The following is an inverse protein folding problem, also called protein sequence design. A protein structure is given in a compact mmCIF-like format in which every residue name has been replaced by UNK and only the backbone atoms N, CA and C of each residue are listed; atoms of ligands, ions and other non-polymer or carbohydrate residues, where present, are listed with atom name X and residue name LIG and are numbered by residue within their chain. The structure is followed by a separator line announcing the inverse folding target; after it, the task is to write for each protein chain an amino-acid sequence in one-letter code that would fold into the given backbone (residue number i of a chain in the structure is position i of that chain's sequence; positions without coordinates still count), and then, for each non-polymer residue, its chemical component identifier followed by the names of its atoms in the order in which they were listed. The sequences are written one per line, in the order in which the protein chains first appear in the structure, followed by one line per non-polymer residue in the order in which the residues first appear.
data_IF_233132225314
#
_entry.id   IF_233132225314
#
_cell.length_a   1.000
_cell.length_b   1.000
_cell.length_c   1.000
_cell.angle_alpha   90.00
_cell.angle_beta   90.00
_cell.angle_gamma   90.00
#
_symmetry.space_group_name_H-M   'P 1'
#
loop_
_entity.id
_entity.type
_entity.pdbx_description
1 polymer ?
#
# COMPACT_ATOMS: atom_id res chain seq x y z
N UNK A 1 15.82 -19.34 -20.63
CA UNK A 1 15.24 -17.70 -19.88
C UNK A 1 14.34 -17.18 -20.60
N UNK A 2 12.89 -17.03 -20.27
CA UNK A 2 12.18 -16.08 -20.93
C UNK A 2 12.40 -14.96 -20.67
N UNK A 3 12.14 -14.29 -22.22
CA UNK A 3 11.72 -12.76 -22.15
C UNK A 3 10.26 -12.45 -21.87
N UNK A 4 10.55 -11.46 -20.26
CA UNK A 4 9.38 -10.83 -19.89
C UNK A 4 8.51 -10.10 -20.70
N UNK A 5 6.93 -10.40 -21.07
CA UNK A 5 6.62 -9.94 -22.10
C UNK A 5 6.48 -8.28 -21.19
N UNK A 6 6.06 -7.76 -22.36
CA UNK A 6 6.12 -6.01 -22.19
C UNK A 6 4.54 -5.84 -20.81
N UNK A 7 3.46 -6.27 -21.32
CA UNK A 7 2.32 -6.07 -20.12
C UNK A 7 2.98 -6.97 -18.70
N UNK A 8 3.00 -8.36 -18.67
CA UNK A 8 3.88 -8.44 -17.59
C UNK A 8 4.94 -8.11 -16.80
N UNK A 9 5.78 -7.50 -17.24
CA UNK A 9 6.83 -6.36 -17.13
C UNK A 9 5.73 -4.89 -16.18
N UNK A 10 4.94 -4.66 -16.82
CA UNK A 10 4.25 -3.32 -16.38
C UNK A 10 3.33 -3.55 -15.45
N UNK A 11 2.85 -4.70 -15.32
CA UNK A 11 2.32 -5.57 -13.86
C UNK A 11 2.72 -5.54 -13.11
N UNK A 12 3.93 -6.02 -12.85
CA UNK A 12 5.41 -5.95 -12.04
C UNK A 12 5.47 -5.39 -11.46
N UNK A 13 5.50 -3.93 -12.63
CA UNK A 13 6.65 -2.59 -11.74
C UNK A 13 5.29 -2.05 -10.91
N UNK A 14 4.01 -1.87 -11.60
CA UNK A 14 3.05 -1.45 -10.55
C UNK A 14 2.76 -2.02 -9.69
N UNK A 15 2.85 -2.96 -9.61
CA UNK A 15 2.44 -4.28 -8.20
C UNK A 15 3.78 -3.51 -7.23
N UNK A 16 4.80 -3.46 -7.65
CA UNK A 16 5.86 -2.60 -6.88
C UNK A 16 5.79 -1.41 -6.26
N UNK A 17 5.28 -0.84 -7.41
CA UNK A 17 5.06 0.63 -7.19
C UNK A 17 3.96 1.35 -6.15
N UNK A 18 2.79 0.18 -6.15
CA UNK A 18 1.40 0.39 -5.40
C UNK A 18 1.96 0.06 -3.55
N UNK A 19 2.46 -1.20 -3.68
CA UNK A 19 2.97 -1.42 -2.16
C UNK A 19 3.38 -0.61 -1.72
N UNK A 20 4.74 -0.24 -2.44
CA UNK A 20 5.25 1.06 -2.14
C UNK A 20 4.82 2.55 -1.85
N UNK A 21 3.94 2.63 -2.55
CA UNK A 21 2.90 3.88 -2.18
C UNK A 21 2.39 3.52 -0.74
N UNK A 22 1.71 2.43 -0.51
CA UNK A 22 1.01 1.93 0.21
C UNK A 22 2.05 2.10 1.85
N UNK A 23 3.40 1.31 1.55
CA UNK A 23 4.17 1.26 2.49
C UNK A 23 4.64 2.60 3.31
N UNK A 24 5.02 3.69 2.40
CA UNK A 24 5.74 4.66 2.06
C UNK A 24 4.60 5.57 3.11
N UNK A 25 3.33 6.10 2.36
CA UNK A 25 2.29 6.49 2.84
C UNK A 25 2.00 6.13 4.39
N UNK A 26 1.51 5.07 4.90
CA UNK A 26 1.35 4.58 5.86
C UNK A 26 2.42 5.34 6.99
N UNK A 27 3.91 4.69 6.80
CA UNK A 27 5.15 5.41 7.59
C UNK A 27 4.82 6.52 8.08
N UNK A 28 4.27 7.71 6.74
CA UNK A 28 4.73 8.76 7.20
C UNK A 28 2.95 9.53 7.79
N UNK A 29 2.15 8.85 7.26
CA UNK A 29 0.24 9.84 7.98
C UNK A 29 0.17 9.13 9.05
N UNK A 30 0.39 7.99 9.38
CA UNK A 30 0.15 7.39 10.57
C UNK A 30 0.75 7.78 11.60
N UNK A 31 1.98 8.50 12.07
CA UNK A 31 2.00 9.28 13.34
C UNK A 31 1.04 10.33 13.10
N UNK A 32 1.05 11.28 12.29
CA UNK A 32 0.26 12.31 11.70
C UNK A 32 -1.18 12.42 12.41
N UNK A 33 -2.04 11.07 11.87
CA UNK A 33 -2.63 10.46 12.67
C UNK A 33 -3.05 10.07 13.88
N UNK A 34 -2.06 9.44 14.90
CA UNK A 34 -2.37 9.17 16.17
C UNK A 34 -2.00 10.29 16.92
N UNK A 35 -1.36 11.52 16.37
CA UNK A 35 -1.01 13.08 16.97
C UNK A 35 -2.27 13.79 16.65
N UNK A 36 -3.22 13.90 15.58
CA UNK A 36 -4.52 13.97 15.66
C UNK A 36 -5.76 13.37 16.74
N UNK A 37 -5.10 12.23 16.49
CA UNK A 37 -6.44 11.73 17.90
C UNK A 37 -6.09 12.24 18.98
N UNK A 38 -4.66 12.31 19.73
CA UNK A 38 -4.46 12.73 20.74
C UNK A 38 -4.63 14.69 20.95
N UNK A 39 -5.16 15.03 19.76
CA UNK A 39 -6.01 16.12 19.63
C UNK A 39 -4.78 17.45 19.52
N UNK A 40 -3.06 16.91 18.92
CA UNK A 40 -2.30 17.62 17.95
C UNK A 40 -2.74 17.86 17.14
N UNK A 41 -2.86 19.36 16.80
CA UNK A 41 -2.66 19.39 14.74
C UNK A 41 -1.52 19.27 14.05
N UNK A 42 -0.98 18.13 13.17
CA UNK A 42 -0.55 17.43 12.33
C UNK A 42 -0.37 18.27 10.94
N UNK A 43 0.68 18.84 10.38
CA UNK A 43 1.09 19.80 9.48
C UNK A 43 0.54 18.74 8.21
N UNK A 44 -0.26 18.32 8.24
CA UNK A 44 -1.32 17.71 7.04
C UNK A 44 -1.38 18.43 5.27
N UNK A 45 -1.35 19.47 5.49
CA UNK A 45 -1.59 20.44 4.61
C UNK A 45 0.11 20.57 3.71
N UNK A 46 1.01 20.55 4.49
CA UNK A 46 2.48 20.52 3.49
C UNK A 46 2.53 18.86 3.39
N UNK A 47 1.95 18.11 4.10
CA UNK A 47 2.04 16.48 3.31
C UNK A 47 1.24 16.53 1.51
N UNK A 48 -0.14 17.30 1.84
CA UNK A 48 -1.30 17.28 0.65
C UNK A 48 -0.17 18.30 -0.52
N UNK A 49 0.61 19.26 -0.15
CA UNK A 49 1.44 19.71 -1.06
C UNK A 49 2.52 18.91 -1.55
N UNK A 50 3.35 18.25 -0.83
CA UNK A 50 4.02 17.25 -1.56
C UNK A 50 3.84 16.45 -1.98
N UNK A 51 2.22 16.08 -2.07
CA UNK A 51 2.25 14.60 -3.38
C UNK A 51 0.49 15.38 -4.54
N UNK A 52 0.88 16.54 -4.24
CA UNK A 52 -0.64 17.18 -5.31
C UNK A 52 -1.62 16.63 -4.79
N UNK A 53 -2.05 16.32 -3.37
CA UNK A 53 -3.59 16.00 -3.24
C UNK A 53 -4.35 17.25 -3.14
N UNK A 54 -5.65 17.60 -3.75
CA UNK A 54 -6.35 18.79 -3.46
C UNK A 54 -6.73 18.46 -2.19
N UNK A 55 -6.58 19.56 -0.72
CA UNK A 55 -6.94 19.67 0.53
C UNK A 55 -8.17 20.39 0.86
N UNK A 56 -9.51 19.65 0.83
CA UNK A 56 -10.83 20.16 1.65
C UNK A 56 -10.62 18.61 2.52
N UNK A 57 -10.14 18.83 3.66
CA UNK A 57 -10.51 18.35 4.54
C UNK A 57 -11.05 18.91 5.77
N UNK A 58 -11.83 18.70 6.96
CA UNK A 58 -12.08 19.19 7.95
C UNK A 58 -11.51 19.25 9.25
N UNK A 59 -10.54 18.70 9.36
CA UNK A 59 -9.25 18.28 10.08
C UNK A 59 -8.03 16.96 9.49
N UNK A 60 -7.29 17.26 10.75
CA UNK A 60 -6.11 16.10 10.30
C UNK A 60 -6.73 14.87 10.44
N UNK A 61 -7.30 14.33 11.18
CA UNK A 61 -8.19 13.23 11.65
C UNK A 61 -8.83 12.24 10.34
N UNK A 62 -10.04 13.89 9.90
CA UNK A 62 -10.69 13.28 8.39
C UNK A 62 -9.68 13.35 7.18
N UNK A 63 -8.51 14.37 7.59
CA UNK A 63 -7.49 13.87 6.35
C UNK A 63 -7.02 12.49 6.02
N UNK A 64 -6.63 12.25 7.33
CA UNK A 64 -5.71 10.64 7.17
C UNK A 64 -6.68 9.50 7.45
N UNK A 65 -7.99 9.65 7.59
CA UNK A 65 -9.32 8.37 7.60
C UNK A 65 -9.43 8.88 6.08
N UNK A 66 -9.61 9.76 5.31
CA UNK A 66 -10.20 9.77 3.88
C UNK A 66 -8.23 9.32 2.99
N UNK A 67 -7.54 9.47 3.19
CA UNK A 67 -6.34 9.20 2.84
C UNK A 67 -5.65 7.69 3.04
N UNK A 68 -6.36 7.13 4.13
CA UNK A 68 -6.58 6.14 4.11
C UNK A 68 -7.27 4.92 3.83
N UNK A 69 -8.41 5.10 3.54
CA UNK A 69 -9.65 4.59 3.49
C UNK A 69 -10.84 4.52 2.31
N UNK A 70 -10.50 5.93 1.81
CA UNK A 70 -11.68 6.29 0.25
C UNK A 70 -11.63 5.38 -0.34
N UNK A 71 -12.16 4.70 -0.69
CA UNK A 71 -12.33 3.67 -2.23
C UNK A 71 -12.34 4.64 -3.09
N UNK A 72 -12.96 5.64 -3.44
CA UNK A 72 -13.90 6.46 -3.96
C UNK A 72 -12.19 7.34 -4.48
N UNK A 73 -11.68 7.22 -3.85
CA UNK A 73 -10.07 8.59 -4.21
C UNK A 73 -8.77 7.44 -4.76
N UNK A 74 -8.81 7.60 -5.75
CA UNK A 74 -7.71 6.79 -6.67
C UNK A 74 -6.56 6.87 -5.85
N UNK A 75 -5.69 7.87 -4.96
CA UNK A 75 -5.12 7.96 -4.45
C UNK A 75 -4.94 7.89 -3.20
N UNK A 76 -5.66 6.89 -2.36
CA UNK A 76 -6.32 6.55 -1.26
C UNK A 76 -4.96 5.22 -1.18
N UNK A 77 -4.57 5.28 -0.05
CA UNK A 77 -3.94 3.74 0.03
C UNK A 77 -4.68 2.82 0.42
N UNK A 78 -6.03 2.41 0.62
CA UNK A 78 -6.65 1.42 0.25
C UNK A 78 -6.96 1.05 -0.90
N UNK A 79 -7.24 2.40 -1.75
CA UNK A 79 -7.52 1.76 -3.44
C UNK A 79 -5.94 1.50 -3.81
N UNK A 80 -4.82 2.18 -3.64
CA UNK A 80 -3.28 1.87 -3.88
C UNK A 80 -3.70 0.10 -3.25
N UNK A 81 -3.46 -0.18 -2.42
CA UNK A 81 -3.38 -1.27 -1.74
C UNK A 81 -4.62 -2.80 -2.86
N UNK A 82 -5.83 -2.07 -3.13
CA UNK A 82 -6.26 -2.85 -4.43
C UNK A 82 -5.84 -3.12 -5.75
N UNK A 83 -5.29 -2.15 -5.66
CA UNK A 83 -4.78 -1.95 -7.08
C UNK A 83 -3.79 -2.80 -7.25
N UNK A 84 -2.79 -2.84 -5.93
CA UNK A 84 -1.69 -4.36 -5.80
C UNK A 84 -2.26 -5.43 -5.95
N UNK A 85 -3.31 -5.63 -4.98
CA UNK A 85 -4.09 -6.80 -5.45
C UNK A 85 -4.38 -7.78 -6.42
N UNK A 86 -4.93 -6.76 -7.14
CA UNK A 86 -5.57 -6.94 -8.56
C UNK A 86 -4.52 -7.27 -9.66
N UNK A 87 -3.18 -6.73 -9.57
CA UNK A 87 -2.16 -6.98 -9.80
C UNK A 87 -1.11 -8.43 -10.10
N UNK A 88 -1.54 -8.55 -8.47
CA UNK A 88 -1.08 -10.11 -7.68
C UNK A 88 -1.86 -10.41 -8.53
N UNK A 89 -3.08 -10.70 -8.37
CA UNK A 89 -4.06 -11.90 -9.14
C UNK A 89 -3.38 -12.15 -10.49
N UNK A 90 -3.54 -11.58 -11.18
CA UNK A 90 -3.20 -11.44 -12.49
C UNK A 90 -1.47 -12.40 -12.68
N UNK A 91 -0.83 -12.12 -11.78
CA UNK A 91 0.57 -12.51 -11.93
C UNK A 91 0.73 -13.60 -10.98
N UNK A 92 -0.41 -14.02 -9.77
CA UNK A 92 -0.35 -15.30 -9.39
C UNK A 92 0.58 -16.97 -10.25
N UNK A 93 0.90 -16.62 -11.42
CA UNK A 93 1.85 -17.84 -12.22
C UNK A 93 3.31 -17.72 -11.90
N UNK A 94 3.97 -16.04 -11.87
CA UNK A 94 4.81 -15.90 -11.22
C UNK A 94 5.27 -15.44 -10.12
N UNK A 95 3.97 -14.98 -9.18
CA UNK A 95 4.53 -15.01 -8.14
C UNK A 95 3.95 -16.59 -7.66
N UNK A 96 4.89 -16.81 -6.11
CA UNK A 96 4.26 -17.51 -4.91
C UNK A 96 3.50 -17.63 -4.72
N UNK A 97 2.45 -18.90 -3.82
CA UNK A 97 1.73 -18.50 -2.92
C UNK A 97 1.73 -17.89 -1.98
N UNK A 98 3.13 -17.60 -0.93
CA UNK A 98 2.88 -17.06 -0.05
C UNK A 98 3.36 -15.76 -0.32
N UNK A 99 3.66 -15.37 -1.23
CA UNK A 99 3.97 -13.92 -1.74
C UNK A 99 2.78 -13.14 -2.11
N UNK A 100 1.91 -14.01 -2.73
CA UNK A 100 -0.22 -13.55 -2.93
C UNK A 100 -0.48 -14.09 -2.04
N UNK A 101 -0.55 -14.42 -0.71
CA UNK A 101 -0.99 -14.56 0.58
C UNK A 101 -0.87 -13.33 1.05
N UNK A 102 0.20 -12.82 1.23
CA UNK A 102 0.78 -11.85 1.82
C UNK A 102 0.31 -10.26 1.44
N UNK A 103 -0.12 -10.37 0.26
CA UNK A 103 -1.18 -9.06 -0.62
C UNK A 103 -2.48 -9.32 0.43
N UNK A 104 -2.74 -10.34 -0.07
CA UNK A 104 -4.29 -10.53 0.53
C UNK A 104 -4.61 -10.80 1.71
N UNK A 105 -3.46 -10.69 2.99
CA UNK A 105 -3.49 -10.62 4.41
C UNK A 105 -3.45 -8.60 4.65
N UNK A 106 -2.50 -8.41 3.77
CA UNK A 106 -2.59 -7.04 4.00
C UNK A 106 -4.17 -6.49 3.54
N UNK A 107 -4.82 -6.59 2.46
CA UNK A 107 -5.67 -6.00 1.81
C UNK A 107 -7.18 -6.04 2.69
N UNK A 108 -7.07 -7.55 3.56
CA UNK A 108 -7.71 -8.06 4.72
C UNK A 108 -7.58 -7.00 6.00
N UNK A 109 -6.80 -6.61 6.20
CA UNK A 109 -6.20 -5.81 7.25
C UNK A 109 -6.47 -4.66 7.36
N UNK A 110 -6.23 -4.07 5.82
CA UNK A 110 -6.80 -2.96 5.49
C UNK A 110 -8.13 -2.54 5.78
N UNK A 111 -9.01 -3.56 5.41
CA UNK A 111 -10.33 -3.35 5.43
C UNK A 111 -10.98 -3.53 6.77
N UNK A 112 -10.22 -4.24 7.46
CA UNK A 112 -10.73 -4.36 8.88
C UNK A 112 -9.88 -3.25 9.86
N UNK A 113 -9.24 -2.53 9.47
CA UNK A 113 -9.02 -1.12 9.81
C UNK A 113 -9.93 -0.16 9.60
N UNK A 114 -10.62 -0.01 8.10
CA UNK A 114 -11.24 0.96 7.68
C UNK A 114 -12.65 0.52 8.59
N UNK A 115 -13.26 -0.26 8.84
CA UNK A 115 -14.59 -0.99 9.75
C UNK A 115 -14.14 -0.24 11.52
N UNK A 116 -12.87 -0.49 11.74
CA UNK A 116 -12.72 -0.58 12.96
C UNK A 116 -12.45 0.76 13.90
N UNK A 117 -12.81 1.31 15.07
CA UNK A 117 -12.86 2.46 15.96
C UNK A 117 -11.47 3.09 16.19
N UNK A 118 -10.95 1.93 16.41
CA UNK A 118 -9.32 2.05 16.29
C UNK A 118 -8.41 1.61 15.08
N UNK A 119 -8.30 2.31 14.43
CA UNK A 119 -7.40 1.73 13.39
C UNK A 119 -5.44 1.19 13.45
N UNK A 120 -5.10 1.97 14.43
CA UNK A 120 -3.73 1.95 14.44
C UNK A 120 -3.35 0.28 14.28
N UNK A 121 -3.95 -0.79 14.95
CA UNK A 121 -3.48 -1.93 15.37
C UNK A 121 -3.53 -2.80 13.81
N UNK A 122 -4.56 -2.83 13.10
CA UNK A 122 -4.90 -3.22 11.94
C UNK A 122 -3.86 -2.85 11.02
N UNK A 123 -3.59 -1.05 10.72
CA UNK A 123 -2.83 -0.32 9.91
C UNK A 123 -1.00 -0.79 10.08
N UNK A 124 -0.91 -1.31 11.61
CA UNK A 124 0.57 -1.90 11.84
C UNK A 124 0.58 -3.67 11.51
N UNK A 125 -0.60 -4.01 10.70
CA UNK A 125 -0.37 -5.69 10.20
C UNK A 125 -0.63 -5.14 8.62
N UNK A 126 -1.18 -4.22 8.52
CA UNK A 126 -0.71 -3.64 7.00
C UNK A 126 0.37 -3.84 6.32
N UNK A 127 1.52 -2.51 7.30
CA UNK A 127 2.80 -2.58 7.18
C UNK A 127 3.56 -3.83 7.22
N UNK A 128 3.25 -5.00 8.45
CA UNK A 128 4.00 -5.91 8.76
C UNK A 128 3.69 -6.87 7.43
N UNK A 129 2.28 -6.92 6.67
CA UNK A 129 2.22 -7.72 5.82
C UNK A 129 3.09 -7.13 4.71
N UNK A 130 3.03 -6.01 4.23
CA UNK A 130 3.75 -5.40 3.08
C UNK A 130 5.29 -5.93 3.22
N UNK A 131 6.01 -5.48 4.55
CA UNK A 131 7.47 -6.19 4.74
C UNK A 131 7.54 -7.68 4.21
N UNK A 132 6.81 -8.30 4.45
CA UNK A 132 6.63 -9.54 4.29
C UNK A 132 6.53 -10.14 2.93
N UNK A 133 5.44 -9.49 1.91
CA UNK A 133 5.35 -9.35 1.06
C UNK A 133 6.87 -8.71 0.53
N UNK A 134 7.29 -8.06 0.59
CA UNK A 134 8.76 -7.63 -0.16
C UNK A 134 9.60 -8.76 0.80
N UNK A 135 10.01 -9.55 1.50
CA UNK A 135 10.13 -10.71 2.22
C UNK A 135 10.23 -12.08 1.49
N UNK A 136 9.35 -12.12 0.79
CA UNK A 136 8.83 -13.20 0.19
C UNK A 136 9.24 -12.85 -1.35
N UNK A 137 8.83 -11.90 -2.05
CA UNK A 137 9.94 -10.99 -3.31
C UNK A 137 11.23 -11.47 -3.58
N UNK A 138 11.82 -11.27 -2.04
CA UNK A 138 13.19 -11.53 -2.07
C UNK A 138 13.88 -13.14 -2.27
N UNK A 139 13.21 -14.03 -0.91
CA UNK A 139 13.32 -15.35 -0.73
C UNK A 139 12.72 -16.30 -1.69
N UNK A 140 11.69 -16.29 -2.47
CA UNK A 140 11.05 -16.83 -3.24
C UNK A 140 10.77 -16.73 -5.02
N UNK A 141 11.01 -15.63 -5.13
CA UNK A 141 11.13 -15.70 -6.78
C UNK A 141 12.67 -15.31 -6.73
N UNK A 142 12.91 -16.22 -8.17
CA UNK A 142 14.15 -16.95 -8.44
C UNK A 142 14.69 -15.89 -9.56
N UNK A 143 13.59 -15.82 -10.01
CA UNK A 143 13.81 -15.00 -11.58
C UNK A 143 14.11 -13.74 -11.44
N UNK A 144 15.33 -13.10 -11.46
CA UNK A 144 16.39 -12.13 -11.53
C UNK A 144 15.09 -10.62 -12.02
N UNK A 145 15.07 -10.76 -13.38
CA UNK A 145 14.35 -9.61 -13.83
C UNK A 145 12.71 -9.54 -13.26
N UNK A 146 12.23 -10.58 -13.37
CA UNK A 146 10.95 -10.34 -12.06
C UNK A 146 11.22 -9.83 -11.08
N UNK A 147 12.41 -9.83 -10.00
CA UNK A 147 12.03 -9.22 -8.83
C UNK A 147 12.85 -7.68 -9.37
N UNK A 148 13.75 -7.51 -10.29
CA UNK A 148 13.82 -6.39 -10.40
C UNK A 148 12.79 -5.70 -10.96
N UNK A 149 11.99 -5.90 -11.84
CA UNK A 149 10.89 -5.17 -12.38
C UNK A 149 9.55 -4.25 -11.11
N UNK A 150 9.85 -5.41 -9.87
CA UNK A 150 9.15 -5.18 -8.72
C UNK A 150 9.32 -4.41 -7.88
N UNK A 151 10.98 -4.36 -7.62
CA UNK A 151 11.83 -2.99 -7.10
C UNK A 151 11.92 -1.81 -7.97
N UNK A 152 11.77 -1.80 -8.87
CA UNK A 152 11.98 -0.43 -9.72
C UNK A 152 11.08 0.45 -9.49
N UNK A 153 9.84 -0.74 -9.39
CA UNK A 153 7.99 0.51 -9.14
C UNK A 153 8.26 0.50 -7.66
#
# INVERSE_FOLDING_TARGET
MGIISLNKASRLYWLGRYTERVYTGLKKVKPIYDAGVDGQEGDYAAYCRCLGIPGHYTDTVDFCKRYFFDRNDPNSLASSLAYAYDNAVVLRDTLTTDTLSYIQLAANAMEKAAQGDSPAVALQWVLDDILAFRGACEETIFEEETRSMIKLG
#
